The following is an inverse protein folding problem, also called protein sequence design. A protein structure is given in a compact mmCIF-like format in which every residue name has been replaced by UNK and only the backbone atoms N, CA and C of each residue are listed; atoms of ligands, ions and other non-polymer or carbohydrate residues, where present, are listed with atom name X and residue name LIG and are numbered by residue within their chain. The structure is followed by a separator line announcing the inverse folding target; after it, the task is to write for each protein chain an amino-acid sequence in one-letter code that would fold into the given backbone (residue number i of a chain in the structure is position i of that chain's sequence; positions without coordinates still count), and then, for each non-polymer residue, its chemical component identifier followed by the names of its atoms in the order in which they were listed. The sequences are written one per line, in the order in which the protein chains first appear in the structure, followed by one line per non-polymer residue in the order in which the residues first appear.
data_IF_299161245989
#
_entry.id   IF_299161245989
#
_cell.length_a   1.000
_cell.length_b   1.000
_cell.length_c   1.000
_cell.angle_alpha   90.00
_cell.angle_beta   90.00
_cell.angle_gamma   90.00
#
_symmetry.space_group_name_H-M   'P 1'
#
loop_
_entity.id
_entity.type
_entity.pdbx_description
1 polymer ?
#
# COMPACT_ATOMS: atom_id res chain seq x y z
N UNK A 1 8.47 -8.30 -0.39
CA UNK A 1 6.88 -7.70 -0.53
C UNK A 1 5.94 -7.75 0.65
N UNK A 2 5.28 -7.43 1.24
CA UNK A 2 4.32 -7.58 2.58
C UNK A 2 3.51 -7.71 1.83
N UNK A 3 2.77 -8.86 2.62
CA UNK A 3 1.37 -9.56 2.22
C UNK A 3 0.27 -8.66 2.35
N UNK A 4 0.38 -7.64 3.05
CA UNK A 4 -0.68 -6.59 3.42
C UNK A 4 -0.91 -5.76 2.42
N UNK A 5 0.11 -5.34 1.80
CA UNK A 5 0.24 -4.10 0.51
C UNK A 5 -0.62 -5.27 -0.82
N UNK A 6 -0.10 -6.57 -0.75
CA UNK A 6 -0.87 -7.02 -1.81
C UNK A 6 -2.69 -7.53 -1.72
N UNK A 7 -2.97 -7.47 -0.28
CA UNK A 7 -3.95 -7.62 -0.12
C UNK A 7 -4.97 -6.35 0.19
N UNK A 8 -4.16 -5.41 0.00
CA UNK A 8 -4.85 -4.25 -0.04
C UNK A 8 -5.11 -3.22 -0.90
N UNK A 9 -4.14 -3.62 -2.14
CA UNK A 9 -4.04 -2.85 -3.16
C UNK A 9 -5.19 -3.37 -4.37
N UNK A 10 -6.01 -4.63 -3.82
CA UNK A 10 -7.34 -5.39 -4.90
C UNK A 10 -8.25 -4.77 -4.14
N UNK A 11 -8.66 -4.37 -2.55
CA UNK A 11 -10.16 -3.62 -2.65
C UNK A 11 -9.63 -2.02 -3.07
N UNK A 12 -8.51 -1.67 -3.06
CA UNK A 12 -7.90 -0.07 -3.63
C UNK A 12 -8.52 -0.33 -5.03
N UNK A 13 -7.93 -0.48 -5.98
CA UNK A 13 -8.52 -0.48 -7.55
C UNK A 13 -9.60 -0.95 -7.58
N UNK A 14 -10.39 -1.69 -7.09
CA UNK A 14 -12.13 -2.39 -7.60
C UNK A 14 -12.44 -0.75 -6.77
N UNK A 15 -12.11 -0.24 -5.51
CA UNK A 15 -12.86 0.58 -5.28
C UNK A 15 -12.66 2.11 -5.49
N UNK A 16 -11.63 2.38 -6.36
CA UNK A 16 -11.11 3.32 -7.19
C UNK A 16 -12.66 3.54 -8.66
N UNK A 17 -12.33 1.86 -9.18
CA UNK A 17 -13.47 1.86 -10.21
C UNK A 17 -15.18 1.87 -10.17
N UNK A 18 -15.04 1.66 -8.92
CA UNK A 18 -16.53 1.47 -8.36
C UNK A 18 -16.78 3.32 -8.10
N UNK A 19 -16.12 3.97 -7.28
CA UNK A 19 -16.47 5.35 -7.34
C UNK A 19 -16.39 5.99 -8.48
N UNK A 20 -15.37 5.99 -9.65
CA UNK A 20 -15.30 6.16 -10.94
C UNK A 20 -16.99 6.05 -11.41
N UNK A 21 -17.38 5.12 -11.44
CA UNK A 21 -18.63 4.62 -11.91
C UNK A 21 -19.79 5.42 -11.22
N UNK A 22 -19.31 5.22 -10.25
CA UNK A 22 -20.84 6.20 -9.34
C UNK A 22 -20.62 7.75 -9.70
N UNK A 23 -19.27 8.58 -9.66
CA UNK A 23 -19.09 9.79 -10.25
C UNK A 23 -19.67 10.08 -11.85
N UNK A 24 -20.38 8.74 -12.67
CA UNK A 24 -20.29 9.09 -13.70
C UNK A 24 -19.53 9.35 -15.12
N UNK A 25 -18.48 8.92 -14.54
CA UNK A 25 -16.85 9.32 -15.21
C UNK A 25 -16.52 8.05 -16.49
N UNK A 26 -17.69 7.44 -16.24
CA UNK A 26 -17.09 6.46 -17.11
C UNK A 26 -18.09 5.78 -18.24
N UNK A 27 -17.56 5.46 -19.29
CA UNK A 27 -19.02 4.98 -20.41
C UNK A 27 -19.58 4.08 -20.54
N UNK A 28 -19.56 3.31 -19.25
CA UNK A 28 -20.75 2.17 -18.88
C UNK A 28 -21.78 2.38 -18.20
N UNK A 29 -21.71 3.90 -17.64
CA UNK A 29 -22.86 4.37 -16.86
C UNK A 29 -23.84 5.15 -18.55
N UNK A 30 -23.08 5.38 -19.07
CA UNK A 30 -24.29 5.31 -20.30
C UNK A 30 -24.86 4.39 -20.79
N UNK A 31 -24.06 3.22 -20.87
CA UNK A 31 -24.77 1.71 -21.29
C UNK A 31 -25.98 1.44 -20.72
N UNK A 32 -26.05 1.80 -19.36
CA UNK A 32 -26.53 1.15 -18.37
C UNK A 32 -27.19 2.34 -17.85
N UNK A 33 -28.39 2.62 -17.48
CA UNK A 33 -29.70 3.24 -17.18
C UNK A 33 -29.58 3.24 -15.70
N UNK A 34 -28.58 3.78 -15.01
CA UNK A 34 -28.44 3.77 -13.24
C UNK A 34 -29.52 4.56 -12.75
N UNK A 35 -30.44 4.67 -11.94
CA UNK A 35 -31.32 5.33 -10.81
C UNK A 35 -30.29 6.39 -10.19
N UNK A 36 -30.67 7.65 -9.68
CA UNK A 36 -30.14 8.25 -9.30
C UNK A 36 -29.55 7.26 -7.56
N UNK A 37 -30.27 6.89 -7.04
CA UNK A 37 -29.96 5.91 -5.84
C UNK A 37 -29.19 4.73 -5.83
N UNK A 38 -29.31 4.74 -7.39
CA UNK A 38 -27.86 3.87 -7.66
C UNK A 38 -26.58 4.71 -7.33
N UNK A 39 -26.47 5.20 -8.30
CA UNK A 39 -24.75 6.07 -8.38
C UNK A 39 -24.43 6.24 -7.10
N UNK A 40 -25.36 7.11 -6.01
CA UNK A 40 -24.80 7.55 -4.79
C UNK A 40 -24.30 6.16 -3.87
N UNK A 41 -25.08 5.14 -4.34
CA UNK A 41 -25.05 4.10 -3.63
C UNK A 41 -23.19 3.45 -4.12
N UNK A 42 -23.13 3.46 -5.37
CA UNK A 42 -21.89 3.20 -5.95
C UNK A 42 -20.32 4.03 -5.49
N UNK A 43 -20.84 5.52 -4.99
CA UNK A 43 -20.13 6.58 -5.05
C UNK A 43 -19.53 6.10 -3.26
N UNK A 44 -20.57 5.62 -2.82
CA UNK A 44 -20.34 5.47 -0.58
C UNK A 44 -19.88 4.21 -0.60
N UNK A 45 -19.64 3.20 -1.30
CA UNK A 45 -19.38 2.10 -1.99
C UNK A 45 -17.64 2.21 -2.32
N UNK A 46 -18.36 2.87 -3.27
CA UNK A 46 -16.79 2.93 -4.04
C UNK A 46 -15.59 4.01 -3.08
N UNK A 47 -16.38 4.87 -2.35
CA UNK A 47 -15.46 5.40 -1.32
C UNK A 47 -15.04 4.94 -0.20
N UNK A 48 -15.96 4.27 0.16
CA UNK A 48 -15.33 2.79 1.01
C UNK A 48 -14.73 2.21 0.73
N UNK A 49 -14.26 1.41 0.32
CA UNK A 49 -13.63 0.94 -0.21
C UNK A 49 -11.87 1.30 -0.94
N UNK A 50 -12.18 2.30 -1.11
CA UNK A 50 -11.03 3.42 -1.51
C UNK A 50 -10.23 3.64 -0.67
N UNK A 51 -11.31 4.21 0.37
CA UNK A 51 -10.10 4.19 2.20
C UNK A 51 -9.82 3.22 2.30
N UNK A 52 -10.78 2.42 2.71
CA UNK A 52 -10.07 1.05 3.60
C UNK A 52 -8.58 0.58 2.81
N UNK A 53 -9.03 0.24 1.44
CA UNK A 53 -7.65 -0.38 0.84
C UNK A 53 -6.13 1.05 0.83
N UNK A 54 -7.23 2.31 0.82
CA UNK A 54 -5.43 3.48 1.16
C UNK A 54 -4.95 3.22 2.14
N UNK A 55 -5.68 3.44 3.00
CA UNK A 55 -5.19 3.07 4.61
C UNK A 55 -4.54 2.04 4.72
N UNK A 56 -5.23 0.76 4.41
CA UNK A 56 -4.54 -0.61 4.68
C UNK A 56 -3.09 -0.81 3.65
N UNK A 57 -3.35 -0.15 2.25
CA UNK A 57 -1.76 -0.06 1.36
C UNK A 57 -0.66 0.75 2.28
N UNK A 58 -1.52 2.01 2.33
CA UNK A 58 -0.12 2.58 2.87
C UNK A 58 0.78 2.26 4.45
N UNK A 59 -0.26 1.74 5.38
CA UNK A 59 -0.17 0.93 6.34
C UNK A 59 1.49 0.13 5.83
N UNK A 60 0.59 -0.72 5.14
CA UNK A 60 1.49 -2.11 4.63
C UNK A 60 2.75 -1.47 3.64
N UNK A 61 3.11 -0.59 3.45
CA UNK A 61 4.07 0.16 2.82
C UNK A 61 5.37 0.89 3.88
N UNK A 62 4.66 1.35 4.59
CA UNK A 62 5.17 1.67 6.18
C UNK A 62 6.25 1.34 6.66
N UNK A 63 5.01 -0.56 6.66
CA UNK A 63 5.87 -1.25 7.69
C UNK A 63 6.63 -1.66 6.76
N UNK A 64 6.64 -2.45 5.80
CA UNK A 64 7.66 -2.78 4.48
C UNK A 64 8.93 -1.63 4.68
N UNK A 65 8.96 -0.35 4.47
CA UNK A 65 9.62 0.49 4.21
C UNK A 65 10.69 0.37 5.62
N UNK A 66 9.95 0.08 6.85
CA UNK A 66 10.59 0.53 8.51
C UNK A 66 11.15 -0.87 8.43
N UNK A 67 10.93 -1.40 8.18
CA UNK A 67 11.41 -2.85 8.43
C UNK A 67 12.86 -2.91 7.26
N UNK A 68 12.73 -2.77 6.30
CA UNK A 68 14.02 -3.05 5.33
C UNK A 68 15.14 -1.63 5.88
N UNK A 69 14.64 -0.41 6.24
CA UNK A 69 15.34 0.37 6.65
C UNK A 69 16.05 -0.12 8.28
N UNK A 70 15.38 -0.65 9.00
CA UNK A 70 16.12 -1.34 10.41
C UNK A 70 17.02 -2.52 10.19
N UNK A 71 17.09 -3.21 9.24
CA UNK A 71 17.74 -4.63 8.69
C UNK A 71 19.09 -3.68 8.03
N UNK A 72 18.90 -2.83 7.11
CA UNK A 72 19.97 -2.16 6.49
C UNK A 72 20.92 -1.64 7.63
N UNK A 73 20.21 -1.22 8.48
CA UNK A 73 21.18 -0.40 9.94
C UNK A 73 21.90 -1.69 10.94
N UNK A 74 20.82 -2.45 11.16
CA UNK A 74 21.92 -3.91 12.03
C UNK A 74 22.56 -4.45 10.98
N UNK A 75 22.83 -4.37 9.41
CA UNK A 75 23.64 -4.86 8.59
C UNK A 75 24.91 -4.06 8.89
N UNK A 76 24.89 -2.67 8.50
CA UNK A 76 26.12 -1.73 8.29
C UNK A 76 26.92 -2.01 10.22
N UNK A 77 25.95 -1.46 11.41
CA UNK A 77 26.66 -1.75 12.39
C UNK A 77 27.28 -3.36 12.65
N UNK A 78 27.07 -4.73 12.12
CA UNK A 78 27.51 -5.85 11.99
C UNK A 78 28.71 -5.69 11.47
N UNK A 79 28.75 -4.60 10.03
CA UNK A 79 29.60 -4.65 9.20
C UNK A 79 31.32 -4.34 9.89
N UNK A 80 30.76 -2.71 10.63
CA UNK A 80 31.77 -1.46 11.58
C UNK A 80 32.29 -2.56 12.35
N UNK A 81 31.33 -3.14 13.28
CA UNK A 81 32.36 -4.38 14.48
C UNK A 81 32.97 -5.27 13.59
N UNK A 82 32.49 -5.91 12.45
CA UNK A 82 33.47 -7.16 11.91
C UNK A 82 34.68 -6.54 11.11
N UNK A 83 34.44 -4.78 10.56
CA UNK A 83 35.71 -4.30 10.66
C UNK A 83 36.81 -3.67 11.81
N UNK A 84 36.22 -3.66 13.11
CA UNK A 84 37.15 -2.82 14.34
C UNK A 84 37.57 -4.25 14.69
N UNK A 85 36.94 -5.09 14.63
CA UNK A 85 37.61 -6.51 15.19
C UNK A 85 38.77 -7.19 14.44
N UNK A 86 38.57 -7.24 13.90
CA UNK A 86 39.99 -7.44 12.35
C UNK A 86 40.77 -6.54 11.98
N UNK A 87 40.75 -5.24 12.47
CA UNK A 87 41.90 -4.14 12.68
C UNK A 87 42.33 -4.52 14.00
N UNK A 88 41.57 -4.81 15.52
CA UNK A 88 42.51 -5.21 16.24
C UNK A 88 43.33 -6.53 16.19
N UNK A 89 43.01 -7.16 15.21
CA UNK A 89 43.77 -8.22 15.53
C UNK A 89 45.29 -8.26 14.60
N UNK A 90 44.72 -7.26 13.91
CA UNK A 90 46.15 -7.09 13.07
C UNK A 90 47.03 -6.01 13.31
N UNK A 91 46.67 -5.72 14.77
CA UNK A 91 47.72 -4.91 16.11
C UNK A 91 48.36 -5.86 17.21
N UNK A 92 47.72 -6.55 17.02
CA UNK A 92 48.54 -7.49 18.35
C UNK A 92 49.25 -8.77 17.27
#
# INVERSE_FOLDING_TARGET
MNGIVVLFAFPLVIGIIVLMMGLNHTSLTDKVEFNKSQLIVLEIVGAVLTFVGAVGFLYGLYDDISFHEKKDREAEERRLKDEQWNQQRQQV
#
